data_IF_715381645601
#
_entry.id   IF_715381645601
#
_cell.length_a   1.000
_cell.length_b   1.000
_cell.length_c   1.000
_cell.angle_alpha   90.00
_cell.angle_beta   90.00
_cell.angle_gamma   90.00
#
_symmetry.space_group_name_H-M   'P 1'
#
loop_
_entity.id
_entity.type
_entity.pdbx_description
1 polymer ?
#
# COMPACT_ATOMS: atom_id res chain seq x y z
N UNK A 1 14.13 4.66 16.86
CA UNK A 1 13.01 3.57 16.97
C UNK A 1 13.31 2.36 17.32
N UNK A 2 13.04 1.87 18.16
CA UNK A 2 13.80 0.65 19.08
C UNK A 2 13.53 -0.81 17.98
N UNK A 3 14.56 -1.21 17.78
CA UNK A 3 14.27 -2.25 16.74
C UNK A 3 13.81 -3.34 17.50
N UNK A 4 12.99 -3.48 18.40
CA UNK A 4 12.39 -4.76 18.46
C UNK A 4 10.55 -4.38 18.45
N UNK A 5 10.70 -2.76 18.56
CA UNK A 5 9.33 -2.15 17.71
C UNK A 5 9.35 -2.27 16.33
N UNK A 6 10.58 -2.27 15.76
CA UNK A 6 10.28 -2.48 13.93
C UNK A 6 10.37 -4.28 13.82
N UNK A 7 10.88 -5.02 14.76
CA UNK A 7 10.76 -6.33 14.15
C UNK A 7 9.19 -6.94 14.45
N UNK A 8 8.76 -6.26 15.89
CA UNK A 8 7.33 -7.06 16.19
C UNK A 8 6.16 -6.52 15.05
N UNK A 9 6.61 -5.13 13.84
CA UNK A 9 5.38 -4.91 13.07
C UNK A 9 5.76 -5.43 11.77
N UNK A 10 7.05 -5.83 11.45
CA UNK A 10 7.63 -6.70 10.16
C UNK A 10 7.05 -8.15 11.02
N UNK A 11 6.85 -8.85 11.82
CA UNK A 11 6.25 -10.17 12.21
C UNK A 11 4.71 -9.66 12.10
N UNK A 12 4.20 -8.62 12.47
CA UNK A 12 2.89 -8.17 12.31
C UNK A 12 2.63 -8.44 10.31
N UNK A 13 3.11 -7.60 9.66
CA UNK A 13 2.72 -7.43 8.24
C UNK A 13 3.30 -8.26 7.42
N UNK A 14 4.38 -9.30 7.84
CA UNK A 14 4.61 -10.86 7.06
C UNK A 14 4.44 -12.12 7.63
N UNK A 15 4.16 -12.34 8.75
CA UNK A 15 3.39 -13.16 9.09
C UNK A 15 2.00 -13.10 10.06
N UNK A 16 1.80 -14.28 10.49
CA UNK A 16 0.24 -14.30 10.82
C UNK A 16 0.37 -14.21 12.75
N UNK A 17 0.11 -12.77 12.73
CA UNK A 17 -0.13 -12.22 13.89
C UNK A 17 -1.42 -11.38 14.16
N UNK A 18 -2.59 -11.84 14.55
CA UNK A 18 -3.22 -10.95 14.85
C UNK A 18 -3.24 -9.32 15.58
N UNK A 19 -3.91 -8.15 15.02
CA UNK A 19 -4.00 -6.76 15.35
C UNK A 19 -3.96 -6.73 16.60
N UNK A 20 -4.48 -7.22 17.29
CA UNK A 20 -4.80 -7.58 19.06
C UNK A 20 -3.51 -7.53 19.41
N UNK A 21 -2.81 -8.73 18.92
CA UNK A 21 -1.78 -9.37 19.49
C UNK A 21 -0.79 -8.02 19.55
N UNK A 22 -0.43 -7.80 18.40
CA UNK A 22 0.26 -6.75 17.66
C UNK A 22 0.22 -5.83 18.89
N UNK A 23 -1.00 -5.33 18.98
CA UNK A 23 -1.08 -4.00 19.95
C UNK A 23 -0.41 -3.93 21.48
N UNK A 24 -1.14 -5.24 21.92
CA UNK A 24 -0.70 -5.80 23.31
C UNK A 24 0.62 -5.93 23.54
N UNK A 25 1.30 -6.28 22.43
CA UNK A 25 2.72 -6.65 22.56
C UNK A 25 3.23 -5.01 22.16
N UNK A 26 2.84 -4.66 21.28
CA UNK A 26 3.81 -3.11 21.38
C UNK A 26 3.25 -2.55 22.97
N UNK A 27 2.11 -2.20 23.45
CA UNK A 27 2.30 -1.94 24.33
C UNK A 27 3.06 -1.76 25.96
N UNK A 28 3.51 -3.00 25.50
CA UNK A 28 4.33 -3.75 26.74
C UNK A 28 5.83 -3.00 26.43
N UNK A 29 6.41 -3.04 25.57
CA UNK A 29 7.67 -2.36 24.38
C UNK A 29 7.61 -1.00 24.54
N UNK A 30 6.77 -0.28 24.11
CA UNK A 30 6.28 0.98 24.69
C UNK A 30 6.37 1.71 25.78
N UNK A 31 5.86 0.92 26.94
CA UNK A 31 5.55 0.79 27.96
C UNK A 31 4.14 2.12 28.50
N UNK A 32 4.16 2.60 27.88
CA UNK A 32 2.91 3.33 27.70
C UNK A 32 1.83 3.70 26.20
N UNK A 33 0.56 3.65 26.51
CA UNK A 33 -0.20 4.14 25.00
C UNK A 33 0.00 5.40 24.01
N UNK A 34 0.19 6.16 25.12
CA UNK A 34 0.90 7.34 24.02
C UNK A 34 2.00 7.36 23.08
N UNK A 35 3.03 6.67 23.53
CA UNK A 35 4.63 6.10 22.65
C UNK A 35 3.80 5.10 21.90
N UNK A 36 3.04 3.93 22.46
CA UNK A 36 2.24 3.19 21.36
C UNK A 36 1.49 3.56 20.01
N UNK A 37 1.18 4.62 20.12
CA UNK A 37 -0.26 5.48 19.17
C UNK A 37 1.06 5.86 18.55
N UNK A 38 2.23 6.64 19.36
CA UNK A 38 3.03 7.43 17.97
C UNK A 38 3.98 6.66 17.42
N UNK A 39 4.18 5.55 18.02
CA UNK A 39 4.97 4.38 16.88
C UNK A 39 4.35 3.60 16.22
N UNK A 40 3.13 2.77 16.33
CA UNK A 40 1.84 2.61 15.19
C UNK A 40 2.20 3.92 14.13
N UNK A 41 1.54 5.13 14.41
CA UNK A 41 1.22 6.41 13.90
C UNK A 41 2.63 6.31 12.16
N UNK A 42 4.18 5.84 12.88
CA UNK A 42 4.97 6.35 12.27
C UNK A 42 5.80 4.77 11.09
N UNK A 43 4.84 3.65 11.89
CA UNK A 43 4.62 2.40 11.17
C UNK A 43 3.96 2.24 10.10
N UNK A 44 3.01 2.64 10.45
CA UNK A 44 2.23 2.12 9.41
C UNK A 44 1.98 3.25 8.08
N UNK A 45 2.13 2.58 6.59
CA UNK A 45 2.44 3.46 5.71
C UNK A 45 0.91 4.20 5.80
N UNK A 46 1.78 5.58 5.48
CA UNK A 46 0.48 6.81 5.29
C UNK A 46 -0.35 7.20 3.94
N UNK A 47 -1.05 6.17 3.60
CA UNK A 47 -1.73 6.06 2.68
C UNK A 47 -2.77 7.11 2.32
N UNK A 48 -3.04 7.77 3.56
CA UNK A 48 -3.90 9.14 4.09
C UNK A 48 -3.29 10.27 3.12
N UNK A 49 -2.00 10.31 3.22
CA UNK A 49 -0.94 11.42 2.98
C UNK A 49 -0.28 11.10 1.26
N UNK A 50 -0.55 9.78 0.78
CA UNK A 50 0.16 9.53 -0.20
C UNK A 50 -1.21 10.27 -1.56
N UNK A 51 -1.84 10.40 -1.07
CA UNK A 51 -3.16 11.21 -2.06
C UNK A 51 -2.69 12.20 -3.07
N UNK A 52 -1.67 12.45 -2.91
CA UNK A 52 -0.72 13.61 -3.29
C UNK A 52 -0.21 13.63 -4.88
N UNK A 53 -1.31 13.33 -5.55
CA UNK A 53 -1.31 12.79 -6.86
C UNK A 53 -1.65 14.45 -7.40
N UNK A 54 -0.93 14.79 -8.38
CA UNK A 54 -1.20 16.23 -9.06
C UNK A 54 -2.02 15.60 -10.29
N UNK A 55 -3.11 16.49 -10.45
CA UNK A 55 -4.27 15.96 -11.74
C UNK A 55 -4.27 15.26 -12.66
N UNK A 56 -4.59 14.41 -12.94
CA UNK A 56 -4.29 13.96 -14.02
C UNK A 56 -3.86 14.68 -15.93
N UNK A 57 -3.05 14.88 -16.44
CA UNK A 57 -2.96 15.86 -17.74
C UNK A 57 -4.15 15.54 -18.37
N UNK A 58 -4.88 16.43 -19.24
CA UNK A 58 -5.94 16.35 -19.80
C UNK A 58 -6.04 15.84 -21.21
N UNK A 59 -4.93 15.18 -21.62
CA UNK A 59 -4.81 14.15 -22.44
C UNK A 59 -4.21 12.88 -22.26
N UNK A 60 -4.19 12.38 -21.36
CA UNK A 60 -4.54 11.18 -20.49
C UNK A 60 -5.86 11.00 -20.45
N UNK A 61 -6.00 9.37 -19.92
CA UNK A 61 -7.09 8.54 -19.87
C UNK A 61 -6.91 7.54 -18.99
N UNK A 62 -7.43 7.73 -17.82
CA UNK A 62 -7.02 6.73 -16.30
C UNK A 62 -8.43 5.51 -16.15
N UNK A 63 -8.02 4.56 -16.22
CA UNK A 63 -9.17 3.63 -15.98
C UNK A 63 -8.38 2.63 -14.99
N UNK A 64 -9.67 1.41 -14.33
CA UNK A 64 -9.45 0.18 -14.13
C UNK A 64 -9.67 -0.85 -14.96
N UNK A 65 -8.94 -1.74 -15.48
CA UNK A 65 -8.81 -3.04 -16.18
C UNK A 65 -8.87 -3.95 -15.00
N UNK A 66 -9.67 -4.99 -16.24
CA UNK A 66 -10.05 -6.19 -15.15
C UNK A 66 -9.76 -7.46 -16.19
N UNK A 67 -9.36 -8.52 -16.02
CA UNK A 67 -8.70 -9.43 -16.88
C UNK A 67 -8.40 -10.74 -16.30
N UNK A 68 -9.58 -12.23 -16.22
CA UNK A 68 -8.92 -13.18 -16.17
C UNK A 68 -7.75 -13.93 -15.93
N UNK A 69 -7.35 -14.12 -14.79
CA UNK A 69 -6.16 -14.74 -14.40
C UNK A 69 -6.16 -15.99 -14.27
N UNK A 70 -5.16 -16.81 -13.66
CA UNK A 70 -5.37 -18.57 -13.17
C UNK A 70 -5.98 -18.01 -11.71
N UNK A 71 -7.26 -18.82 -11.91
CA UNK A 71 -8.21 -19.13 -10.88
C UNK A 71 -8.50 -17.27 -9.87
N UNK A 72 -8.09 -16.85 -10.64
CA UNK A 72 -8.70 -15.30 -9.89
C UNK A 72 -8.63 -14.45 -10.99
N UNK A 73 -9.54 -13.41 -11.20
CA UNK A 73 -9.69 -12.14 -11.89
C UNK A 73 -8.45 -11.24 -11.00
N UNK A 74 -7.89 -10.68 -12.27
CA UNK A 74 -6.82 -9.87 -12.01
C UNK A 74 -7.40 -8.25 -12.25
N UNK A 75 -6.74 -7.08 -11.65
CA UNK A 75 -6.93 -6.22 -11.94
C UNK A 75 -5.96 -5.18 -11.98
N UNK A 76 -5.55 -3.65 -13.03
CA UNK A 76 -4.36 -3.22 -13.30
C UNK A 76 -5.18 -2.23 -13.44
N UNK A 77 -4.19 -0.60 -12.71
CA UNK A 77 -4.33 0.86 -13.09
C UNK A 77 -3.67 0.88 -14.68
N UNK A 78 -4.66 1.11 -15.78
CA UNK A 78 -3.91 1.71 -16.65
C UNK A 78 -3.83 3.82 -17.21
N UNK A 79 -3.34 3.79 -17.35
CA UNK A 79 -3.09 5.45 -17.80
C UNK A 79 -2.43 5.10 -19.49
N UNK A 80 -3.18 6.35 -20.26
CA UNK A 80 -2.82 6.21 -21.72
C UNK A 80 -3.67 7.53 -22.32
N UNK A 81 -2.98 7.83 -23.71
CA UNK A 81 -3.06 8.84 -24.48
C UNK A 81 -4.36 8.94 -25.04
N UNK A 82 -5.41 9.94 -25.27
CA UNK A 82 -6.50 10.22 -25.64
C UNK A 82 -6.47 10.00 -27.20
N UNK A 83 -7.20 9.06 -28.04
CA UNK A 83 -7.30 8.86 -29.74
C UNK A 83 -6.25 8.30 -30.43
N UNK A 84 -5.28 7.74 -29.20
CA UNK A 84 -4.01 7.20 -30.03
C UNK A 84 -4.10 5.54 -29.71
N UNK A 85 -4.84 4.69 -30.62
CA UNK A 85 -4.95 3.10 -30.35
C UNK A 85 -3.48 2.00 -30.26
N UNK A 86 -2.59 2.47 -31.00
CA UNK A 86 -1.36 1.80 -31.25
C UNK A 86 -0.63 2.41 -30.83
N UNK A 87 -0.06 1.57 -29.40
CA UNK A 87 0.77 2.59 -28.68
C UNK A 87 2.12 1.46 -27.87
N UNK A 88 2.83 1.46 -27.78
CA UNK A 88 4.08 0.82 -26.36
C UNK A 88 3.59 1.05 -25.48
N UNK A 89 3.65 0.32 -24.78
CA UNK A 89 3.20 -0.21 -22.83
C UNK A 89 4.31 -0.88 -22.21
N UNK A 90 4.16 0.18 -21.21
CA UNK A 90 5.14 -0.03 -19.84
C UNK A 90 4.32 -0.99 -18.98
N UNK A 91 4.93 -2.47 -18.37
CA UNK A 91 3.77 -2.66 -17.63
C UNK A 91 4.75 -2.61 -16.19
N UNK A 92 4.22 -2.50 -15.17
CA UNK A 92 4.67 -2.27 -13.62
C UNK A 92 4.11 -3.08 -12.63
N UNK A 93 4.95 -4.45 -12.29
CA UNK A 93 4.13 -5.12 -11.15
C UNK A 93 4.81 -4.92 -9.81
N UNK A 94 4.09 -4.46 -9.02
CA UNK A 94 4.27 -3.96 -7.40
C UNK A 94 4.32 -5.66 -6.66
N UNK A 95 5.43 -5.48 -5.88
CA UNK A 95 5.89 -6.56 -4.83
C UNK A 95 4.27 -6.60 -3.90
N UNK A 96 3.83 -7.32 -3.73
CA UNK A 96 3.15 -8.69 -2.31
C UNK A 96 2.07 -7.44 -1.92
N UNK A 97 1.01 -6.30 -2.48
CA UNK A 97 0.23 -5.51 -2.02
C UNK A 97 -0.85 -4.93 -2.70
N UNK A 98 -0.98 -5.44 -3.92
CA UNK A 98 -1.86 -4.78 -4.97
C UNK A 98 -1.47 -3.19 -5.18
N UNK A 99 -2.63 -2.78 -5.91
CA UNK A 99 -2.66 -1.52 -6.01
C UNK A 99 -2.63 -0.24 -4.94
N UNK A 100 -2.12 0.64 -4.54
CA UNK A 100 -2.15 1.18 -3.42
C UNK A 100 -2.56 2.67 -3.67
N UNK A 101 -3.08 3.44 -3.03
CA UNK A 101 -3.03 5.27 -3.71
C UNK A 101 -1.55 5.80 -3.77
N UNK A 102 -0.37 5.41 -3.17
CA UNK A 102 1.14 5.70 -3.69
C UNK A 102 1.24 5.16 -5.02
N UNK A 103 0.74 4.28 -5.48
CA UNK A 103 1.38 3.24 -6.71
C UNK A 103 0.10 2.97 -7.72
N UNK A 104 -0.98 3.86 -7.38
CA UNK A 104 -1.93 4.01 -8.66
C UNK A 104 -1.59 5.50 -9.63
#
# INVERSE_FOLDING_TARGET
>A
MDQRIINLFDEYTHRPLSRKEFLDRLLVLAGNVALATTALSLLEPGYAQAATVLPLATDLTEETVTWPGDGATVSGYLVHPKGRKKRGAVVVIHENRGLTPHIK
#
